data_IF_027398077930
#
_entry.id   IF_027398077930
#
_cell.length_a   1.000
_cell.length_b   1.000
_cell.length_c   1.000
_cell.angle_alpha   90.00
_cell.angle_beta   90.00
_cell.angle_gamma   90.00
#
_symmetry.space_group_name_H-M   'P 1'
#
loop_
_entity.id
_entity.type
_entity.pdbx_description
1 polymer ?
#
# COMPACT_ATOMS: atom_id res chain seq x y z
N UNK A 1 -21.73 -28.56 -3.26
CA UNK A 1 -20.65 -28.27 -3.93
C UNK A 1 -20.38 -26.78 -4.07
N UNK A 2 -19.56 -26.24 -2.98
CA UNK A 2 -19.23 -24.86 -2.60
C UNK A 2 -18.99 -24.84 -0.93
N UNK A 3 -17.43 -25.37 -1.17
CA UNK A 3 -16.43 -25.03 0.31
C UNK A 3 -15.13 -24.65 0.11
N UNK A 4 -15.27 -23.57 -1.04
CA UNK A 4 -13.78 -23.00 -1.42
C UNK A 4 -14.22 -21.85 -0.53
N UNK A 5 -14.68 -21.08 -0.43
CA UNK A 5 -14.58 -19.40 0.12
C UNK A 5 -13.97 -19.33 1.36
N UNK A 6 -13.30 -19.81 1.97
CA UNK A 6 -12.47 -19.46 2.90
C UNK A 6 -11.21 -19.94 3.59
N UNK A 7 -10.09 -19.82 2.23
CA UNK A 7 -8.70 -19.59 2.34
C UNK A 7 -8.16 -18.38 1.95
N UNK A 8 -8.62 -18.38 0.59
CA UNK A 8 -8.06 -16.50 0.22
C UNK A 8 -8.75 -14.92 0.84
N UNK A 9 -9.79 -15.19 1.05
CA UNK A 9 -10.34 -14.10 1.68
C UNK A 9 -9.65 -14.01 3.42
N UNK A 10 -8.93 -15.31 3.55
CA UNK A 10 -8.10 -15.08 5.34
C UNK A 10 -6.50 -14.72 4.95
N UNK A 11 -6.36 -15.16 3.25
CA UNK A 11 -4.90 -14.39 3.26
C UNK A 11 -4.84 -12.94 2.14
N UNK A 12 -6.13 -12.49 1.86
CA UNK A 12 -6.39 -11.47 1.40
C UNK A 12 -6.59 -10.38 2.33
N UNK A 13 -7.09 -10.49 3.64
CA UNK A 13 -7.54 -9.84 4.43
C UNK A 13 -6.55 -8.45 5.28
N UNK A 14 -5.66 -8.49 4.93
CA UNK A 14 -4.65 -7.38 4.93
C UNK A 14 -4.85 -6.47 3.92
N UNK A 15 -5.17 -6.72 3.00
CA UNK A 15 -5.42 -5.90 1.81
C UNK A 15 -6.47 -5.01 2.02
N UNK A 16 -7.49 -5.26 3.20
CA UNK A 16 -8.94 -4.81 3.36
C UNK A 16 -8.32 -3.56 4.34
N UNK A 17 -7.21 -3.55 4.70
CA UNK A 17 -6.61 -2.33 5.59
C UNK A 17 -6.54 -0.81 4.37
N UNK A 18 -6.51 0.28 4.93
CA UNK A 18 -6.14 1.30 4.14
C UNK A 18 -4.52 1.72 4.17
N UNK A 19 -3.63 1.62 5.13
CA UNK A 19 -2.28 1.13 5.58
C UNK A 19 -1.82 0.53 4.22
N UNK A 20 -1.88 -0.88 3.87
CA UNK A 20 -1.56 -2.11 3.18
C UNK A 20 -1.45 -1.15 2.03
N UNK A 21 -3.00 -0.73 1.27
CA UNK A 21 -3.83 -0.14 -0.16
C UNK A 21 -2.80 0.78 -0.13
N UNK A 22 -2.24 1.89 0.29
CA UNK A 22 -1.43 2.64 0.41
C UNK A 22 0.24 2.23 0.14
N UNK A 23 0.73 1.62 0.83
CA UNK A 23 1.62 0.52 1.07
C UNK A 23 2.11 -0.11 -0.70
N UNK A 24 1.07 -0.61 -0.61
CA UNK A 24 0.92 -0.89 -1.92
C UNK A 24 1.22 0.25 -3.46
N UNK A 25 0.14 0.69 -3.33
CA UNK A 25 0.49 1.55 -4.26
C UNK A 25 1.93 2.40 -4.16
N UNK A 26 2.18 2.72 -3.27
CA UNK A 26 3.73 3.61 -3.06
C UNK A 26 4.48 2.62 -3.89
N UNK A 27 4.65 0.99 -3.76
CA UNK A 27 5.95 0.14 -3.47
C UNK A 27 5.60 0.31 -5.57
N UNK A 28 4.02 0.31 -5.76
CA UNK A 28 4.06 -0.09 -7.38
C UNK A 28 4.32 0.75 -8.18
N UNK A 29 4.51 2.23 -7.54
CA UNK A 29 4.85 3.37 -8.40
C UNK A 29 6.24 3.41 -8.24
N UNK A 30 7.15 3.23 -7.31
CA UNK A 30 8.59 3.37 -7.07
C UNK A 30 9.02 1.70 -8.21
N UNK A 31 8.01 0.62 -8.37
CA UNK A 31 8.65 -0.35 -8.98
C UNK A 31 8.13 0.04 -10.68
N UNK A 32 7.23 0.45 -11.05
CA UNK A 32 6.78 1.26 -12.25
C UNK A 32 8.36 1.82 -13.22
N UNK A 33 8.67 2.68 -12.48
CA UNK A 33 10.51 3.44 -12.63
C UNK A 33 11.33 2.20 -13.19
N UNK A 34 11.37 1.24 -12.22
CA UNK A 34 11.94 -0.24 -12.69
C UNK A 34 11.45 -0.93 -13.73
N UNK A 35 10.51 -0.91 -14.03
CA UNK A 35 9.65 -1.53 -15.52
C UNK A 35 9.70 -0.85 -16.57
N UNK A 36 10.35 0.37 -16.54
CA UNK A 36 10.52 0.78 -17.83
C UNK A 36 9.81 1.94 -17.74
N UNK A 37 8.93 2.51 -17.23
CA UNK A 37 8.56 4.27 -16.85
C UNK A 37 9.44 4.72 -16.83
N UNK A 38 10.13 5.78 -17.43
CA UNK A 38 10.86 6.81 -16.98
C UNK A 38 10.64 7.95 -16.20
N UNK A 39 10.37 7.66 -14.97
CA UNK A 39 10.40 8.48 -13.97
C UNK A 39 11.74 8.86 -13.07
N UNK A 40 11.61 10.45 -13.52
CA UNK A 40 12.12 10.82 -12.24
C UNK A 40 13.11 10.57 -10.75
N UNK A 41 14.21 10.09 -10.63
CA UNK A 41 14.49 9.62 -8.89
C UNK A 41 13.57 10.78 -8.25
N UNK A 42 13.75 11.94 -8.46
CA UNK A 42 13.24 13.15 -7.73
C UNK A 42 11.68 12.67 -7.83
N UNK A 43 11.21 11.91 -8.64
CA UNK A 43 9.33 11.92 -8.24
C UNK A 43 9.66 10.84 -7.34
N UNK A 44 10.60 9.08 -7.80
CA UNK A 44 10.23 7.84 -6.89
C UNK A 44 10.37 8.27 -5.50
N UNK A 45 11.60 9.25 -5.07
CA UNK A 45 11.74 9.93 -3.59
C UNK A 45 10.72 10.70 -3.38
N UNK A 46 10.11 11.28 -3.98
CA UNK A 46 9.07 12.08 -3.67
C UNK A 46 7.28 11.27 -3.48
N UNK A 47 7.75 9.94 -3.76
CA UNK A 47 5.79 9.47 -3.85
C UNK A 47 6.54 7.96 -2.71
N UNK A 48 7.75 7.97 -2.58
CA UNK A 48 8.17 7.05 -1.63
C UNK A 48 8.11 8.39 -0.05
N UNK A 49 8.31 9.17 0.17
CA UNK A 49 8.40 9.94 1.40
C UNK A 49 6.70 10.39 1.46
N UNK A 50 6.18 10.85 0.33
CA UNK A 50 4.66 11.38 0.81
C UNK A 50 4.24 9.77 0.87
N UNK A 51 4.16 8.44 0.60
CA UNK A 51 3.74 7.67 0.97
C UNK A 51 3.96 6.78 2.15
N UNK A 52 5.12 6.89 2.43
CA UNK A 52 5.41 6.78 4.15
C UNK A 52 5.10 7.89 5.27
N UNK A 53 4.72 8.99 4.99
CA UNK A 53 4.27 10.04 5.85
C UNK A 53 2.94 9.97 5.99
N UNK A 54 2.36 9.48 4.91
CA UNK A 54 0.72 9.16 4.82
C UNK A 54 0.00 7.85 5.60
N UNK A 55 1.03 6.99 5.82
CA UNK A 55 0.91 5.54 5.90
C UNK A 55 1.11 5.67 7.23
N UNK A 56 1.88 6.30 7.99
CA UNK A 56 2.37 7.08 9.59
C UNK A 56 1.11 7.81 9.52
N UNK A 57 0.54 9.06 9.16
CA UNK A 57 -1.16 9.24 9.73
C UNK A 57 -2.03 8.28 9.63
N UNK A 58 -2.22 7.67 9.09
CA UNK A 58 -3.30 6.64 9.20
C UNK A 58 -3.01 5.71 10.00
N UNK A 59 -1.74 5.58 10.38
CA UNK A 59 -1.49 4.80 11.75
C UNK A 59 -1.70 5.51 13.27
N UNK A 60 -1.44 6.85 12.70
CA UNK A 60 -1.96 7.69 14.10
C UNK A 60 -3.38 7.73 14.33
N UNK A 61 -4.09 8.47 13.30
CA UNK A 61 -5.46 8.53 12.89
C UNK A 61 -6.10 6.76 13.61
N UNK A 62 -5.68 5.76 13.31
CA UNK A 62 -6.19 4.43 13.85
C UNK A 62 -5.84 4.33 14.87
N UNK A 63 -4.73 5.23 15.79
CA UNK A 63 -4.48 4.60 17.13
C UNK A 63 -5.03 5.66 17.93
N UNK A 64 -6.03 7.00 17.37
CA UNK A 64 -6.40 7.88 18.09
C UNK A 64 -8.01 8.02 18.19
N UNK A 65 -8.57 6.76 17.73
CA UNK A 65 -9.89 6.12 17.16
C UNK A 65 -10.11 5.29 18.67
N UNK A 66 -10.55 5.59 19.22
CA UNK A 66 -11.13 5.20 21.08
C UNK A 66 -12.66 5.04 20.75
#
# INVERSE_FOLDING_TARGET
>A
MSDVQTGWKRWLWPLASRKVQVAVATVIVAYAAQAGLELREETILTVMGVGAAVILGIAHEDAGKA
#
